data_IF_364570409390
#
_entry.id   IF_364570409390
#
_cell.length_a   1.000
_cell.length_b   1.000
_cell.length_c   1.000
_cell.angle_alpha   90.00
_cell.angle_beta   90.00
_cell.angle_gamma   90.00
#
_symmetry.space_group_name_H-M   'P 1'
#
loop_
_entity.id
_entity.type
_entity.pdbx_description
1 polymer ?
#
# COMPACT_ATOMS: atom_id res chain seq x y z
N UNK A 1 55.49 -39.20 15.66
CA UNK A 1 54.33 -39.87 14.27
C UNK A 1 53.29 -39.26 15.05
N UNK A 2 52.83 -38.31 15.00
CA UNK A 2 51.16 -38.14 15.55
C UNK A 2 51.19 -36.43 14.62
N UNK A 3 51.80 -36.07 13.82
CA UNK A 3 50.80 -34.44 13.29
C UNK A 3 50.25 -35.10 11.78
N UNK A 4 51.13 -36.24 11.45
CA UNK A 4 50.64 -36.93 10.13
C UNK A 4 49.41 -37.59 10.02
N UNK A 5 49.15 -37.99 10.66
CA UNK A 5 47.91 -38.82 11.24
C UNK A 5 46.53 -38.23 11.68
N UNK A 6 46.66 -36.87 12.52
CA UNK A 6 46.11 -35.47 12.55
C UNK A 6 45.47 -35.16 10.84
N UNK A 7 46.84 -34.99 10.01
CA UNK A 7 46.31 -34.18 8.54
C UNK A 7 45.52 -35.36 7.95
N UNK A 8 45.83 -36.73 8.49
CA UNK A 8 45.11 -37.91 7.51
C UNK A 8 43.81 -37.48 7.63
N UNK A 9 43.21 -37.48 9.45
CA UNK A 9 41.94 -37.46 9.95
C UNK A 9 41.40 -36.55 9.19
N UNK A 10 42.12 -35.20 9.21
CA UNK A 10 41.25 -33.84 9.08
C UNK A 10 40.97 -34.30 7.17
N UNK A 11 41.81 -34.58 6.63
CA UNK A 11 41.45 -34.88 5.13
C UNK A 11 40.20 -35.68 4.97
N UNK A 12 40.09 -36.86 5.63
CA UNK A 12 38.46 -37.84 5.84
C UNK A 12 37.67 -36.99 6.14
N UNK A 13 37.45 -36.10 6.66
CA UNK A 13 36.32 -35.93 7.21
C UNK A 13 36.01 -33.94 7.02
N UNK A 14 36.91 -33.52 6.14
CA UNK A 14 36.97 -32.17 5.47
C UNK A 14 35.78 -31.87 4.97
N UNK A 15 34.81 -33.06 4.10
CA UNK A 15 33.73 -33.07 3.49
C UNK A 15 32.28 -32.63 4.51
N UNK A 16 32.93 -33.10 5.72
CA UNK A 16 31.39 -33.27 6.95
C UNK A 16 31.95 -31.94 7.62
N UNK A 17 33.10 -31.40 7.72
CA UNK A 17 33.40 -30.46 8.88
C UNK A 17 32.56 -29.27 7.55
N UNK A 18 33.20 -29.24 6.13
CA UNK A 18 32.74 -28.67 4.66
C UNK A 18 31.20 -27.69 5.02
N UNK A 19 30.46 -29.30 4.97
CA UNK A 19 28.88 -29.40 5.10
C UNK A 19 28.11 -28.85 6.48
N UNK A 20 28.63 -29.02 7.90
CA UNK A 20 28.52 -28.21 9.02
C UNK A 20 28.43 -26.79 8.75
N UNK A 21 29.79 -26.08 8.08
CA UNK A 21 29.83 -24.93 7.76
C UNK A 21 28.46 -24.29 6.99
N UNK A 22 28.58 -25.17 5.90
CA UNK A 22 27.21 -24.53 4.73
C UNK A 22 26.06 -25.02 5.42
N UNK A 23 25.76 -25.15 6.29
CA UNK A 23 24.05 -25.53 6.67
C UNK A 23 24.18 -24.43 8.12
N UNK A 24 25.57 -23.68 8.81
CA UNK A 24 25.55 -23.33 10.14
C UNK A 24 25.11 -21.86 8.79
N UNK A 25 25.87 -21.34 7.58
CA UNK A 25 26.18 -20.13 7.21
C UNK A 25 24.49 -20.58 6.46
N UNK A 26 24.04 -21.12 6.58
CA UNK A 26 22.56 -21.72 5.69
C UNK A 26 21.58 -20.99 6.08
N UNK A 27 21.59 -21.15 7.45
CA UNK A 27 20.89 -21.18 9.19
C UNK A 27 20.91 -19.67 9.09
N UNK A 28 22.20 -18.97 9.40
CA UNK A 28 22.17 -17.68 9.77
C UNK A 28 21.67 -16.37 8.62
N UNK A 29 22.32 -16.75 7.45
CA UNK A 29 21.90 -16.16 5.89
C UNK A 29 19.80 -16.08 6.24
N UNK A 30 19.18 -17.31 6.11
CA UNK A 30 17.45 -17.24 6.76
C UNK A 30 17.28 -16.32 7.46
N UNK A 31 17.83 -16.51 8.95
CA UNK A 31 17.45 -15.71 9.86
C UNK A 31 17.70 -14.58 9.61
N UNK A 32 19.14 -14.10 8.96
CA UNK A 32 19.13 -12.60 8.81
C UNK A 32 18.14 -11.84 7.60
N UNK A 33 17.67 -13.07 6.46
CA UNK A 33 17.25 -12.40 5.41
C UNK A 33 15.05 -12.15 6.37
N UNK A 34 15.44 -13.05 7.03
CA UNK A 34 13.71 -12.95 8.02
C UNK A 34 14.12 -11.76 8.54
N UNK A 35 14.82 -11.65 9.50
CA UNK A 35 15.15 -10.21 9.65
C UNK A 35 14.50 -8.87 9.17
N UNK A 36 15.53 -8.95 8.25
CA UNK A 36 15.16 -8.24 7.15
C UNK A 36 14.08 -7.43 6.62
N UNK A 37 13.33 -8.87 6.08
CA UNK A 37 11.91 -8.34 5.87
C UNK A 37 10.70 -8.16 6.85
N UNK A 38 10.91 -8.60 8.28
CA UNK A 38 10.34 -7.99 8.75
C UNK A 38 10.50 -6.65 9.13
N UNK A 39 11.85 -5.94 9.39
CA UNK A 39 12.05 -4.34 9.13
C UNK A 39 11.49 -3.83 7.91
N UNK A 40 11.57 -4.04 7.10
CA UNK A 40 10.65 -3.50 5.59
C UNK A 40 9.44 -3.83 5.24
N UNK A 41 8.43 -5.21 6.10
CA UNK A 41 7.67 -5.21 5.83
C UNK A 41 6.71 -4.27 6.90
N UNK A 42 7.26 -3.90 8.23
CA UNK A 42 6.79 -2.79 8.86
C UNK A 42 6.88 -1.86 8.38
N UNK A 43 7.80 -0.99 7.78
CA UNK A 43 7.68 0.06 6.91
C UNK A 43 7.22 0.22 5.87
N UNK A 44 6.57 -0.41 5.22
CA UNK A 44 5.74 -1.11 4.44
C UNK A 44 4.21 -0.56 4.96
N UNK A 45 3.84 -1.46 5.77
CA UNK A 45 2.94 -1.72 6.55
C UNK A 45 2.85 -0.26 7.33
N UNK A 46 3.80 0.54 7.85
CA UNK A 46 3.35 2.06 8.21
C UNK A 46 2.58 3.04 7.30
N UNK A 47 2.88 2.60 5.83
CA UNK A 47 2.85 3.58 4.61
C UNK A 47 2.01 3.00 4.55
N UNK A 48 1.22 1.87 4.17
CA UNK A 48 -0.52 1.74 3.65
C UNK A 48 -0.87 2.16 4.50
N UNK A 49 -0.50 1.84 6.00
CA UNK A 49 -1.51 3.00 6.81
C UNK A 49 -2.02 4.28 6.73
N UNK A 50 -1.34 4.79 6.59
CA UNK A 50 -0.90 6.18 6.09
C UNK A 50 -1.82 6.57 5.37
N UNK A 51 -1.40 5.48 3.78
CA UNK A 51 -2.62 6.00 3.01
C UNK A 51 -3.97 5.57 2.64
N UNK A 52 -3.99 4.50 3.82
CA UNK A 52 -5.59 4.35 4.35
C UNK A 52 -6.56 5.61 4.69
N UNK A 53 -5.88 5.84 6.04
CA UNK A 53 -6.12 7.03 6.63
C UNK A 53 -6.49 8.57 5.76
N UNK A 54 -5.80 8.66 4.79
CA UNK A 54 -5.72 9.73 3.29
C UNK A 54 -6.97 9.33 2.69
N UNK A 55 -7.28 8.15 2.15
CA UNK A 55 -8.01 7.63 1.32
C UNK A 55 -9.77 7.87 2.21
N UNK A 56 -9.81 7.56 3.69
CA UNK A 56 -11.06 7.48 4.21
C UNK A 56 -11.27 8.85 4.68
N UNK A 57 -10.09 9.81 4.84
CA UNK A 57 -10.64 11.43 4.63
C UNK A 57 -11.15 12.23 3.25
N UNK A 58 -10.41 11.54 2.38
CA UNK A 58 -10.78 12.08 0.88
C UNK A 58 -11.79 11.26 0.71
N UNK A 59 -12.64 10.17 0.70
CA UNK A 59 -13.71 9.73 1.07
C UNK A 59 -14.89 10.21 2.02
N UNK A 60 -14.84 10.72 3.01
CA UNK A 60 -15.10 11.71 3.97
C UNK A 60 -15.52 12.67 3.12
N UNK A 61 -14.55 13.86 2.63
CA UNK A 61 -14.58 15.03 1.95
C UNK A 61 -15.36 15.31 0.37
N UNK A 62 -15.34 13.86 -0.50
CA UNK A 62 -16.07 13.96 -1.24
C UNK A 62 -17.58 13.44 -0.91
N UNK A 63 -17.94 12.98 0.08
CA UNK A 63 -19.47 12.83 0.62
C UNK A 63 -19.65 14.44 0.99
N UNK A 64 -18.87 14.93 1.70
CA UNK A 64 -19.39 16.56 2.32
C UNK A 64 -19.56 16.83 0.64
N UNK A 65 -18.79 16.97 -0.65
CA UNK A 65 -18.85 17.79 -1.52
C UNK A 65 -20.01 17.40 -2.22
N UNK A 66 -20.19 16.12 -2.07
CA UNK A 66 -21.74 15.68 -3.08
C UNK A 66 -22.83 16.58 -2.38
N UNK A 67 -22.98 16.33 -0.89
CA UNK A 67 -24.21 16.64 -0.27
C UNK A 67 -24.53 18.74 -0.37
N UNK A 68 -23.20 19.03 -0.80
CA UNK A 68 -22.92 20.54 -1.02
C UNK A 68 -23.54 20.64 -2.13
N UNK A 69 -23.01 20.04 -3.44
CA UNK A 69 -23.54 20.07 -4.77
C UNK A 69 -24.73 19.38 -5.20
N UNK A 70 -25.69 19.33 -4.16
CA UNK A 70 -27.22 18.27 -4.48
C UNK A 70 -27.87 19.42 -5.42
N UNK A 71 -28.58 18.63 -6.09
CA UNK A 71 -29.54 19.04 -7.22
C UNK A 71 -29.99 20.43 -6.48
N UNK A 72 -30.90 19.77 -5.36
CA UNK A 72 -31.93 20.55 -4.77
C UNK A 72 -30.91 22.52 -4.11
N UNK A 73 -29.95 22.03 -3.52
CA UNK A 73 -29.19 23.40 -2.81
C UNK A 73 -28.61 23.75 -4.43
N UNK A 74 -28.31 23.67 -5.18
CA UNK A 74 -28.05 24.34 -6.61
C UNK A 74 -29.17 24.71 -6.96
N UNK A 75 -29.96 24.17 -6.55
CA UNK A 75 -31.22 24.55 -7.77
C UNK A 75 -32.30 26.25 -6.40
N UNK A 76 -32.06 26.42 -5.33
CA UNK A 76 -32.15 26.98 -4.10
C UNK A 76 -31.09 28.13 -4.33
N UNK A 77 -29.73 27.84 -4.40
CA UNK A 77 -28.99 29.04 -4.91
C UNK A 77 -28.85 29.45 -5.79
N UNK A 78 -29.35 29.13 -6.87
CA UNK A 78 -29.67 29.18 -8.89
C UNK A 78 -31.17 30.38 -8.65
N UNK A 79 -32.40 30.00 -7.61
CA UNK A 79 -33.34 31.04 -7.63
C UNK A 79 -32.86 32.08 -6.64
N UNK A 80 -32.46 32.07 -5.37
CA UNK A 80 -32.12 33.24 -4.64
C UNK A 80 -30.78 34.40 -5.38
N UNK A 81 -30.15 33.87 -5.98
CA UNK A 81 -29.22 34.32 -6.32
C UNK A 81 -29.31 34.82 -8.00
N UNK A 82 -29.56 34.25 -8.77
CA UNK A 82 -29.35 34.14 -10.26
C UNK A 82 -30.94 34.42 -10.68
N UNK A 83 -31.89 34.87 -9.29
CA UNK A 83 -33.66 34.90 -9.80
C UNK A 83 -33.81 33.71 -10.83
N UNK A 84 -33.29 32.90 -11.30
CA UNK A 84 -33.76 31.63 -11.74
C UNK A 84 -34.85 30.86 -11.68
N UNK A 85 -36.15 30.77 -12.35
CA UNK A 85 -37.46 30.41 -12.33
C UNK A 85 -37.60 28.71 -13.05
N UNK A 86 -38.16 28.24 -13.03
CA UNK A 86 -38.71 26.31 -13.67
C UNK A 86 -39.16 27.35 -15.24
N UNK A 87 -39.07 27.08 -16.52
CA UNK A 87 -39.77 27.97 -17.09
C UNK A 87 -40.96 26.93 -17.35
N UNK A 88 -42.28 27.71 -17.73
CA UNK A 88 -43.10 27.52 -18.19
C UNK A 88 -43.64 26.75 -19.48
N UNK A 89 -44.37 25.99 -20.03
CA UNK A 89 -44.22 25.47 -21.19
C UNK A 89 -44.57 26.46 -22.41
N UNK A 90 -45.08 27.78 -22.22
CA UNK A 90 -44.67 28.85 -22.94
C UNK A 90 -43.67 29.46 -23.17
N UNK A 91 -42.33 29.11 -22.52
CA UNK A 91 -41.07 29.58 -22.47
C UNK A 91 -39.78 28.49 -23.37
N UNK A 92 -40.51 27.49 -23.69
CA UNK A 92 -39.93 26.42 -23.98
C UNK A 92 -39.95 26.63 -25.91
N UNK A 93 -38.45 26.29 -26.46
CA UNK A 93 -38.64 27.08 -28.15
C UNK A 93 -37.57 25.38 -28.56
N UNK A 94 -38.27 24.78 -29.30
CA UNK A 94 -37.34 23.97 -30.01
C UNK A 94 -36.43 24.55 -31.16
N UNK A 95 -34.97 24.24 -31.29
CA UNK A 95 -34.35 24.56 -32.24
C UNK A 95 -34.24 23.62 -32.94
N UNK A 96 -34.39 23.16 -34.23
CA UNK A 96 -33.77 22.29 -35.20
C UNK A 96 -32.82 22.44 -35.69
N UNK A 97 -31.76 21.35 -35.66
CA UNK A 97 -30.73 21.25 -36.28
C UNK A 97 -30.05 21.74 -37.58
#
# INVERSE_FOLDING_TARGET
MSFSSLIEHLRMHLSVVLLIVLIIASSIAVIYTKHIGRSEFVALQKLDRQRDNFNEEWSRLLLEQSTWASPGRIEQQARLRLNMIVPTADMVVVVKP
#
